data_IF_840402710871
#
_entry.id   IF_840402710871
#
_cell.length_a   1.000
_cell.length_b   1.000
_cell.length_c   1.000
_cell.angle_alpha   90.00
_cell.angle_beta   90.00
_cell.angle_gamma   90.00
#
_symmetry.space_group_name_H-M   'P 1'
#
loop_
_entity.id
_entity.type
_entity.pdbx_description
1 polymer ?
#
# COMPACT_ATOMS: atom_id res chain seq x y z
N UNK A 1 17.85 97.97 -13.66
CA UNK A 1 17.29 97.36 -11.92
C UNK A 1 16.06 96.04 -12.53
N UNK A 2 16.86 95.25 -12.27
CA UNK A 2 15.34 94.35 -12.21
C UNK A 2 15.61 93.35 -11.23
N UNK A 3 14.37 93.95 -10.54
CA UNK A 3 14.31 92.62 -9.14
C UNK A 3 13.42 91.61 -9.45
N UNK A 4 14.51 90.55 -9.03
CA UNK A 4 14.21 89.16 -9.18
C UNK A 4 13.39 88.47 -8.06
N UNK A 5 11.93 88.60 -7.86
CA UNK A 5 11.24 87.51 -6.54
C UNK A 5 11.68 85.53 -7.09
N UNK A 6 11.89 85.43 -5.66
CA UNK A 6 11.93 84.12 -5.97
C UNK A 6 10.72 82.99 -5.83
N UNK A 7 10.48 82.22 -6.35
CA UNK A 7 9.33 81.07 -7.06
C UNK A 7 9.60 80.48 -5.51
N UNK A 8 8.66 80.43 -4.60
CA UNK A 8 8.21 79.39 -3.46
C UNK A 8 7.70 78.28 -4.29
N UNK A 9 8.46 77.08 -4.43
CA UNK A 9 8.12 75.64 -4.43
C UNK A 9 7.53 75.13 -3.29
N UNK A 10 6.19 75.04 -2.87
CA UNK A 10 5.76 74.13 -1.81
C UNK A 10 5.18 73.41 -2.30
N UNK A 11 5.93 71.97 -2.02
CA UNK A 11 4.73 70.80 -2.41
C UNK A 11 3.51 70.87 -2.06
N UNK A 12 2.55 70.70 -2.75
CA UNK A 12 1.10 70.65 -2.13
C UNK A 12 1.12 69.19 -2.10
N UNK A 13 0.92 68.76 -0.01
CA UNK A 13 0.74 67.61 0.48
C UNK A 13 -0.80 67.82 0.28
N UNK A 14 -0.96 66.23 -0.69
CA UNK A 14 -2.22 65.86 -0.76
C UNK A 14 -2.65 64.81 0.56
N UNK A 15 -3.47 66.05 1.56
CA UNK A 15 -4.14 65.41 2.57
C UNK A 15 -4.75 64.12 1.89
N UNK A 16 -4.52 62.28 2.14
CA UNK A 16 -5.81 61.96 1.88
C UNK A 16 -7.19 61.60 2.54
N UNK A 17 -8.00 61.66 2.06
CA UNK A 17 -9.25 61.92 3.40
C UNK A 17 -9.31 60.70 4.28
N UNK A 18 -9.69 61.10 5.31
CA UNK A 18 -10.00 60.87 6.90
C UNK A 18 -10.56 59.17 6.82
N UNK A 19 -10.95 59.21 5.73
CA UNK A 19 -11.50 57.51 5.58
C UNK A 19 -10.73 56.36 5.24
N UNK A 20 -9.40 56.98 4.59
CA UNK A 20 -8.49 56.06 3.77
C UNK A 20 -7.48 56.30 4.93
N UNK A 21 -7.54 55.86 5.98
CA UNK A 21 -6.29 55.14 7.20
C UNK A 21 -6.84 53.55 6.88
N UNK A 22 -5.71 53.26 6.40
CA UNK A 22 -5.40 51.80 6.46
C UNK A 22 -5.53 50.96 7.35
N UNK A 23 -6.31 50.04 7.23
CA UNK A 23 -7.12 49.00 8.44
C UNK A 23 -5.76 47.94 9.31
N UNK A 24 -4.69 48.11 8.13
CA UNK A 24 -3.66 47.70 9.07
C UNK A 24 -2.86 48.64 9.87
N UNK A 25 -3.59 48.17 11.60
CA UNK A 25 -2.98 48.46 12.94
C UNK A 25 -1.91 47.48 12.86
N UNK A 26 -1.00 48.02 13.50
CA UNK A 26 0.30 47.36 13.72
C UNK A 26 0.42 46.28 14.78
N UNK A 27 -0.94 46.24 15.56
CA UNK A 27 -1.45 45.51 16.66
C UNK A 27 -1.61 43.90 16.62
N UNK A 28 -1.63 43.48 15.14
CA UNK A 28 -2.21 42.02 15.42
C UNK A 28 -0.93 41.26 15.23
N UNK A 29 -0.11 41.62 16.43
CA UNK A 29 0.97 41.16 16.74
C UNK A 29 0.66 39.14 16.56
N UNK A 30 -0.95 38.80 16.20
CA UNK A 30 -1.10 36.81 15.96
C UNK A 30 -0.82 36.70 14.78
N UNK A 31 0.56 35.93 14.55
CA UNK A 31 1.16 35.14 13.65
C UNK A 31 1.68 35.11 12.74
N UNK A 32 1.89 36.40 12.21
CA UNK A 32 3.08 36.64 10.86
C UNK A 32 4.89 35.84 11.77
N UNK A 33 4.77 34.65 11.47
CA UNK A 33 6.22 34.03 11.67
C UNK A 33 6.95 35.16 11.27
N UNK A 34 7.98 35.93 11.36
CA UNK A 34 8.54 37.00 11.05
C UNK A 34 9.45 36.40 9.64
N UNK A 35 9.24 36.88 8.84
CA UNK A 35 10.29 36.79 7.34
C UNK A 35 11.59 35.80 7.94
N UNK A 36 12.06 36.33 8.62
CA UNK A 36 13.70 35.73 9.02
C UNK A 36 12.84 34.11 9.70
N UNK A 37 12.33 33.79 10.34
CA UNK A 37 11.81 32.92 11.03
C UNK A 37 11.35 31.57 9.75
N UNK A 38 10.65 32.44 9.01
CA UNK A 38 9.80 31.65 7.68
C UNK A 38 11.05 31.07 6.54
N UNK A 39 12.35 32.04 6.31
CA UNK A 39 12.93 31.76 5.09
C UNK A 39 14.07 30.44 6.11
N UNK A 40 14.01 30.64 7.55
CA UNK A 40 15.25 29.58 8.02
C UNK A 40 14.75 28.22 8.04
N UNK A 41 13.56 28.04 8.31
CA UNK A 41 12.40 27.02 7.84
C UNK A 41 12.47 26.49 6.83
N UNK A 42 12.24 27.22 5.76
CA UNK A 42 12.77 26.85 4.42
C UNK A 42 13.99 26.08 3.68
N UNK A 43 14.94 26.27 4.68
CA UNK A 43 16.41 26.01 4.55
C UNK A 43 16.21 24.90 5.14
N UNK A 44 15.81 24.44 6.09
CA UNK A 44 15.85 22.95 6.62
C UNK A 44 14.79 21.68 5.61
N UNK A 45 13.73 22.00 4.96
CA UNK A 45 12.60 21.76 4.26
C UNK A 45 13.53 20.99 3.10
N UNK A 46 14.59 20.96 3.11
CA UNK A 46 15.70 20.40 1.23
C UNK A 46 16.00 19.36 2.42
N UNK A 47 16.73 19.49 3.27
CA UNK A 47 17.04 18.54 4.35
C UNK A 47 16.45 17.26 5.07
N UNK A 48 15.20 18.08 5.17
CA UNK A 48 14.18 16.14 5.54
C UNK A 48 14.15 15.60 4.39
N UNK A 49 13.68 16.35 3.33
CA UNK A 49 13.54 15.93 1.66
C UNK A 49 14.72 14.77 1.36
N UNK A 50 15.93 15.26 1.56
CA UNK A 50 17.02 14.12 1.28
C UNK A 50 17.29 13.05 2.32
N UNK A 51 16.75 13.60 3.52
CA UNK A 51 16.87 12.16 4.92
C UNK A 51 15.62 11.08 4.05
N UNK A 52 13.96 12.10 4.02
CA UNK A 52 13.50 11.01 3.63
C UNK A 52 13.72 10.24 2.71
N UNK A 53 14.39 11.02 1.24
CA UNK A 53 14.65 9.86 -0.15
C UNK A 53 15.67 8.88 0.45
N UNK A 54 16.25 9.39 1.37
CA UNK A 54 17.71 8.15 1.72
C UNK A 54 16.92 7.09 2.54
N UNK A 55 16.42 7.39 3.16
CA UNK A 55 15.00 6.17 4.09
C UNK A 55 14.69 5.40 2.94
N UNK A 56 13.67 5.94 2.13
CA UNK A 56 12.69 5.39 1.12
C UNK A 56 13.87 4.49 0.49
N UNK A 57 14.95 5.18 -0.07
CA UNK A 57 15.85 3.56 -0.92
C UNK A 57 16.34 2.83 -0.20
N UNK A 58 16.72 2.82 1.06
CA UNK A 58 17.26 2.28 1.99
C UNK A 58 16.22 0.72 2.03
N UNK A 59 15.10 1.55 2.36
CA UNK A 59 13.69 0.61 2.83
C UNK A 59 13.51 0.33 1.59
N UNK A 60 13.47 0.50 0.44
CA UNK A 60 13.23 -0.70 -0.96
C UNK A 60 14.85 -1.48 -1.24
N UNK A 61 15.32 -1.34 -1.03
CA UNK A 61 16.51 -2.51 -1.20
C UNK A 61 16.33 -3.40 -0.15
N UNK A 62 16.18 -3.08 1.23
CA UNK A 62 15.70 -4.11 2.74
C UNK A 62 14.76 -4.99 1.83
N UNK A 63 13.62 -4.42 0.88
CA UNK A 63 12.50 -5.07 0.63
C UNK A 63 12.74 -6.06 -0.58
N UNK A 64 13.58 -6.00 -1.31
CA UNK A 64 14.45 -6.70 -2.00
C UNK A 64 14.70 -8.20 -1.88
N UNK A 65 15.05 -8.15 -0.64
CA UNK A 65 15.93 -9.03 0.69
C UNK A 65 15.09 -9.99 1.12
N UNK A 66 14.87 -11.47 0.77
CA UNK A 66 15.32 -12.11 -0.35
C UNK A 66 14.81 -11.93 -1.59
N UNK A 67 15.54 -11.64 -3.25
CA UNK A 67 15.25 -11.66 -4.47
C UNK A 67 14.52 -12.87 -5.07
N UNK A 68 13.27 -13.33 -4.48
CA UNK A 68 12.55 -14.04 -5.64
C UNK A 68 11.17 -13.67 -6.90
N UNK A 69 12.06 -13.06 -7.51
CA UNK A 69 11.28 -12.81 -8.73
C UNK A 69 9.72 -13.98 -9.35
N UNK A 70 10.09 -15.18 -8.95
CA UNK A 70 9.41 -16.29 -9.91
C UNK A 70 8.60 -16.64 -9.06
N UNK A 71 8.48 -16.25 -7.62
CA UNK A 71 7.29 -16.91 -6.64
C UNK A 71 6.15 -15.29 -6.83
N UNK A 72 5.27 -15.96 -6.94
CA UNK A 72 4.16 -14.67 -7.35
C UNK A 72 3.38 -13.91 -5.86
N UNK A 73 3.41 -14.65 -5.00
CA UNK A 73 3.45 -14.25 -3.73
C UNK A 73 4.16 -13.44 -3.52
N UNK A 74 5.30 -13.93 -3.83
CA UNK A 74 6.54 -12.40 -3.08
C UNK A 74 6.56 -11.12 -3.84
N UNK A 75 6.26 -11.84 -5.28
CA UNK A 75 5.93 -10.15 -6.30
C UNK A 75 4.63 -9.53 -5.68
N UNK A 76 3.63 -9.97 -5.84
CA UNK A 76 2.20 -9.39 -5.02
C UNK A 76 3.22 -8.33 -3.83
N UNK A 77 3.05 -9.49 -3.13
CA UNK A 77 3.41 -8.60 -1.27
C UNK A 77 4.49 -7.17 -1.54
N UNK A 78 5.67 -7.52 -2.32
CA UNK A 78 6.61 -6.40 -2.69
C UNK A 78 6.07 -5.13 -3.51
N UNK A 79 5.06 -5.37 -4.52
CA UNK A 79 4.75 -4.48 -5.15
C UNK A 79 3.15 -3.65 -4.27
N UNK A 80 2.74 -4.91 -3.40
CA UNK A 80 1.41 -4.02 -2.52
C UNK A 80 2.70 -2.93 -1.04
N UNK A 81 3.69 -3.42 -0.79
CA UNK A 81 4.77 -2.72 0.22
C UNK A 81 5.03 -0.94 -0.48
N UNK A 82 5.52 -1.68 -1.93
CA UNK A 82 6.15 -0.11 -2.76
C UNK A 82 4.77 0.75 -2.72
N UNK A 83 3.90 -0.08 -2.98
CA UNK A 83 2.67 0.92 -3.23
C UNK A 83 2.28 1.80 -1.72
N UNK A 84 2.08 1.39 -0.72
CA UNK A 84 1.90 1.56 0.60
C UNK A 84 2.62 2.46 0.57
N UNK A 85 4.03 2.20 0.55
CA UNK A 85 5.54 3.41 0.82
C UNK A 85 5.16 4.44 -0.22
N UNK A 86 4.78 4.73 -0.99
CA UNK A 86 4.91 5.50 -2.36
C UNK A 86 4.62 6.74 -1.63
N UNK A 87 3.92 7.18 -0.97
CA UNK A 87 4.10 8.66 -0.27
C UNK A 87 5.12 8.99 0.30
N UNK A 88 5.89 8.27 1.03
CA UNK A 88 7.32 8.69 1.53
C UNK A 88 8.36 9.33 0.47
N UNK A 89 8.46 8.95 -0.50
CA UNK A 89 9.11 9.59 -1.83
C UNK A 89 8.88 10.61 -2.36
N UNK A 90 6.89 10.69 -2.22
CA UNK A 90 6.26 11.82 -2.66
C UNK A 90 6.63 13.01 -2.30
N UNK A 91 6.61 13.18 -0.68
CA UNK A 91 6.82 13.56 0.16
C UNK A 91 8.33 14.27 0.31
N UNK A 92 9.13 13.42 0.15
CA UNK A 92 10.56 13.54 -0.24
C UNK A 92 10.92 14.53 -1.32
N UNK A 93 10.24 14.25 -1.94
CA UNK A 93 10.44 15.19 -3.14
C UNK A 93 9.70 16.62 -3.17
N UNK A 94 8.76 16.47 -3.06
CA UNK A 94 8.21 17.78 -2.68
C UNK A 94 8.93 18.64 -1.20
N UNK A 95 9.37 18.14 -0.62
CA UNK A 95 10.61 19.06 0.80
C UNK A 95 11.69 19.61 -0.40
N UNK A 96 12.34 18.57 -1.11
CA UNK A 96 13.46 19.12 -1.83
C UNK A 96 12.93 19.94 -2.95
N UNK A 97 12.06 19.95 -3.62
CA UNK A 97 11.85 20.93 -4.71
C UNK A 97 10.75 22.17 -4.48
N UNK A 98 10.46 22.36 -3.01
CA UNK A 98 9.42 23.24 -2.40
C UNK A 98 10.77 24.30 -1.68
N UNK A 99 11.85 23.67 -1.31
CA UNK A 99 12.30 24.54 0.13
C UNK A 99 13.36 25.64 -0.45
N UNK A 100 13.34 25.30 -1.88
CA UNK A 100 14.67 26.44 -1.73
C UNK A 100 14.06 27.64 -3.40
N UNK A 101 13.73 28.86 -2.86
CA UNK A 101 14.03 29.98 -3.82
C UNK A 101 14.99 31.05 -3.37
N UNK A 102 16.11 30.36 -4.28
CA UNK A 102 17.11 31.33 -4.01
C UNK A 102 18.46 30.95 -5.14
N UNK A 103 19.54 30.98 -4.93
CA UNK A 103 20.88 30.40 -5.31
C UNK A 103 20.88 28.77 -5.58
N UNK A 104 20.94 28.52 -6.76
CA UNK A 104 20.54 26.89 -6.74
C UNK A 104 22.37 26.88 -7.34
N UNK A 105 23.11 25.65 -6.53
CA UNK A 105 24.76 25.35 -7.05
C UNK A 105 24.64 24.33 -8.34
N UNK A 106 25.70 24.51 -8.91
CA UNK A 106 25.62 23.38 -10.43
C UNK A 106 25.57 21.92 -9.78
N UNK A 107 26.07 21.74 -8.82
CA UNK A 107 26.26 20.36 -8.28
C UNK A 107 24.30 20.52 -8.31
N UNK A 108 23.51 21.03 -7.30
CA UNK A 108 22.02 20.73 -7.43
C UNK A 108 21.29 20.78 -8.75
N UNK A 109 21.87 21.95 -9.64
CA UNK A 109 20.91 21.48 -11.22
C UNK A 109 20.99 19.80 -10.97
N UNK A 110 22.39 19.26 -11.32
CA UNK A 110 22.57 18.54 -11.82
C UNK A 110 21.70 17.19 -11.31
N UNK A 111 21.92 17.34 -9.64
CA UNK A 111 20.98 16.34 -8.61
C UNK A 111 19.42 16.37 -8.89
N UNK A 112 18.90 17.62 -9.36
CA UNK A 112 17.40 17.95 -9.76
C UNK A 112 17.66 17.22 -11.22
N UNK A 113 18.18 17.36 -12.27
CA UNK A 113 17.60 16.82 -13.27
C UNK A 113 18.10 15.87 -13.31
N UNK A 114 18.81 14.92 -12.53
CA UNK A 114 18.73 13.61 -12.12
C UNK A 114 17.51 12.72 -11.39
N UNK A 115 16.95 13.40 -10.50
CA UNK A 115 15.92 13.61 -9.87
C UNK A 115 14.59 13.62 -10.90
N UNK A 116 14.10 14.27 -11.83
CA UNK A 116 13.20 14.30 -12.41
C UNK A 116 13.10 13.26 -13.55
N UNK A 117 14.36 13.04 -13.58
CA UNK A 117 14.77 11.48 -14.61
C UNK A 117 14.30 10.25 -13.81
N UNK A 118 14.54 10.17 -12.39
CA UNK A 118 13.87 8.87 -11.87
C UNK A 118 12.71 9.36 -11.49
N UNK A 119 11.92 10.39 -11.56
CA UNK A 119 10.46 10.22 -11.08
C UNK A 119 9.87 9.63 -12.42
N UNK A 120 10.33 9.84 -13.56
CA UNK A 120 9.25 9.17 -14.89
C UNK A 120 10.20 8.00 -14.51
N UNK A 121 11.01 7.25 -14.72
CA UNK A 121 11.10 5.90 -14.37
C UNK A 121 10.44 5.18 -13.57
N UNK A 122 10.24 5.91 -11.94
CA UNK A 122 9.55 5.03 -10.88
C UNK A 122 7.88 5.32 -11.32
N UNK A 123 7.64 6.41 -12.40
CA UNK A 123 6.31 6.69 -12.18
C UNK A 123 5.90 5.40 -13.43
N UNK A 124 6.20 5.17 -14.62
CA UNK A 124 5.78 4.43 -15.25
C UNK A 124 6.21 2.60 -15.04
N UNK A 125 7.39 2.97 -13.98
CA UNK A 125 7.43 1.69 -13.04
C UNK A 125 6.17 1.14 -12.28
N UNK A 126 5.23 2.26 -11.85
CA UNK A 126 4.25 1.70 -11.19
C UNK A 126 2.86 1.30 -11.99
N UNK A 127 3.11 2.43 -13.27
CA UNK A 127 1.53 1.96 -14.40
C UNK A 127 2.19 0.55 -15.03
N UNK A 128 3.76 0.13 -14.66
CA UNK A 128 3.70 -1.52 -15.18
C UNK A 128 3.18 -2.33 -14.35
N UNK A 129 3.64 -2.14 -12.86
CA UNK A 129 3.09 -3.02 -12.10
C UNK A 129 1.70 -3.30 -12.33
N UNK A 130 0.72 -2.69 -12.36
CA UNK A 130 -1.03 -2.75 -12.74
C UNK A 130 -0.53 -4.21 -13.52
N UNK A 131 -0.70 -4.28 -14.72
CA UNK A 131 -0.55 -5.66 -15.44
C UNK A 131 -0.06 -7.03 -14.80
N UNK A 132 1.25 -6.27 -14.19
CA UNK A 132 1.85 -7.80 -13.14
C UNK A 132 1.17 -8.38 -12.39
N UNK A 133 0.77 -7.32 -11.46
CA UNK A 133 -0.13 -7.60 -10.41
C UNK A 133 -1.91 -8.04 -10.43
N UNK A 134 -1.82 -7.71 -11.63
CA UNK A 134 -3.30 -8.79 -12.12
C UNK A 134 -2.85 -9.88 -12.63
N UNK A 135 -1.81 -9.92 -13.23
CA UNK A 135 -1.58 -11.29 -13.56
C UNK A 135 -1.30 -12.31 -12.50
N UNK A 136 -0.14 -11.80 -11.73
CA UNK A 136 0.02 -12.57 -10.19
C UNK A 136 -1.29 -12.82 -9.38
N UNK A 137 -2.14 -12.27 -9.32
CA UNK A 137 -3.23 -12.43 -8.40
C UNK A 137 -3.84 -13.73 -9.48
N UNK A 138 -4.13 -13.95 -10.58
CA UNK A 138 -4.76 -14.93 -11.23
C UNK A 138 -3.70 -16.14 -10.65
N UNK A 139 -2.79 -16.14 -10.95
CA UNK A 139 -1.62 -16.99 -10.24
C UNK A 139 -1.69 -17.44 -9.32
N UNK A 140 -2.20 -17.02 -8.37
CA UNK A 140 -1.98 -17.11 -6.93
C UNK A 140 -3.56 -17.64 -6.46
N UNK A 141 -4.36 -17.25 -7.40
CA UNK A 141 -5.66 -17.84 -6.89
C UNK A 141 -5.88 -19.28 -7.70
N UNK A 142 -5.53 -19.45 -8.69
CA UNK A 142 -5.05 -20.74 -9.67
C UNK A 142 -4.33 -21.66 -8.91
N UNK A 143 -3.06 -21.34 -7.76
CA UNK A 143 -2.45 -22.11 -7.05
C UNK A 143 -2.98 -22.45 -5.66
N UNK A 144 -4.13 -21.49 -5.20
CA UNK A 144 -4.54 -21.70 -3.80
C UNK A 144 -6.17 -22.88 -4.11
N UNK A 145 -6.42 -22.74 -5.54
CA UNK A 145 -7.30 -23.45 -6.20
C UNK A 145 -6.90 -24.59 -6.15
N UNK A 146 -5.72 -25.01 -6.70
CA UNK A 146 -5.17 -26.53 -6.60
C UNK A 146 -4.55 -26.93 -5.50
N UNK A 147 -4.30 -26.49 -4.84
CA UNK A 147 -3.99 -26.69 -3.04
C UNK A 147 -5.39 -27.30 -2.34
N UNK A 148 -6.58 -26.37 -2.65
CA UNK A 148 -8.09 -26.76 -1.84
C UNK A 148 -8.54 -27.95 -2.78
N UNK A 149 -7.96 -27.96 -3.82
CA UNK A 149 -8.73 -29.63 -4.32
C UNK A 149 -7.70 -30.32 -4.08
N UNK A 150 -6.17 -30.49 -3.95
CA UNK A 150 -5.89 -31.84 -3.64
C UNK A 150 -6.09 -31.95 -1.75
N UNK A 151 -6.34 -31.11 -0.90
CA UNK A 151 -6.91 -31.36 0.07
C UNK A 151 -8.48 -31.79 -0.02
N UNK A 152 -9.16 -31.49 -0.50
CA UNK A 152 -10.40 -32.16 -0.64
C UNK A 152 -10.29 -33.68 -1.36
N UNK A 153 -9.43 -33.86 -2.53
CA UNK A 153 -9.29 -35.22 -3.21
C UNK A 153 -9.03 -35.97 -1.38
N UNK A 154 -7.52 -36.00 -0.55
CA UNK A 154 -7.13 -36.24 -0.02
C UNK A 154 -8.44 -36.52 1.11
N UNK A 155 -9.19 -35.70 2.21
CA UNK A 155 -9.93 -35.92 2.79
C UNK A 155 -11.10 -36.95 2.64
N UNK A 156 -11.34 -36.72 0.84
CA UNK A 156 -12.41 -37.80 0.18
C UNK A 156 -11.76 -39.22 0.46
N UNK A 157 -10.71 -39.02 0.65
CA UNK A 157 -10.74 -40.18 0.32
C UNK A 157 -10.30 -41.34 1.88
N UNK A 158 -9.96 -40.35 2.42
CA UNK A 158 -9.88 -40.72 4.17
C UNK A 158 -11.25 -41.62 4.39
N UNK A 159 -12.49 -40.23 3.74
CA UNK A 159 -13.92 -40.22 4.31
C UNK A 159 -14.38 -41.97 3.95
N UNK A 160 -13.88 -41.85 2.14
CA UNK A 160 -14.51 -43.05 1.50
C UNK A 160 -13.69 -44.65 2.26
N UNK A 161 -12.64 -44.31 2.41
CA UNK A 161 -11.54 -45.44 3.43
C UNK A 161 -12.86 -45.79 4.56
N UNK A 162 -13.11 -45.03 5.74
CA UNK A 162 -13.61 -44.70 6.58
C UNK A 162 -14.94 -45.71 6.42
N UNK A 163 -15.78 -45.00 5.60
CA UNK A 163 -16.91 -45.78 5.16
C UNK A 163 -17.35 -46.93 4.54
N UNK A 164 -15.67 -47.31 3.68
CA UNK A 164 -15.49 -48.44 3.35
C UNK A 164 -15.64 -49.79 4.84
N UNK A 165 -14.91 -49.17 6.05
CA UNK A 165 -14.33 -49.59 7.00
C UNK A 165 -15.62 -49.82 7.96
N UNK A 166 -16.38 -49.05 7.84
CA UNK A 166 -17.59 -48.88 8.54
C UNK A 166 -18.69 -50.14 7.98
N UNK A 167 -18.89 -50.09 6.61
CA UNK A 167 -19.71 -51.39 6.15
C UNK A 167 -18.64 -52.76 6.27
N UNK A 168 -17.61 -52.73 6.24
CA UNK A 168 -17.06 -54.38 6.78
C UNK A 168 -17.09 -54.79 7.94
N UNK A 169 -16.88 -53.85 8.98
CA UNK A 169 -17.71 -54.12 10.55
C UNK A 169 -18.76 -54.37 11.03
N UNK A 170 -18.55 -56.28 11.22
CA UNK A 170 -19.61 -56.18 11.91
C UNK A 170 -19.60 -56.37 13.34
N UNK A 171 -18.59 -56.95 13.87
CA UNK A 171 -18.56 -56.55 15.41
C UNK A 171 -18.36 -55.74 16.04
N UNK A 172 -19.02 -55.50 17.61
CA UNK A 172 -19.41 -54.38 18.49
C UNK A 172 -17.96 -53.80 18.71
N UNK A 173 -16.68 -54.31 18.74
CA UNK A 173 -15.27 -54.14 18.71
C UNK A 173 -14.74 -54.01 18.16
N UNK A 174 -14.53 -54.10 16.53
CA UNK A 174 -14.28 -53.31 15.44
C UNK A 174 -15.02 -51.77 15.44
N UNK A 175 -15.83 -51.97 15.69
CA UNK A 175 -17.30 -50.53 15.40
C UNK A 175 -16.48 -49.67 16.92
N UNK A 176 -16.62 -50.07 18.06
CA UNK A 176 -15.57 -49.23 18.94
C UNK A 176 -14.33 -48.91 18.37
N UNK A 177 -13.60 -49.85 17.56
CA UNK A 177 -12.51 -49.35 17.69
C UNK A 177 -12.08 -48.28 16.73
N UNK A 178 -12.75 -49.00 15.61
CA UNK A 178 -13.11 -47.62 14.32
C UNK A 178 -13.47 -46.31 14.99
N UNK A 179 -14.25 -46.29 16.37
CA UNK A 179 -14.95 -44.84 16.67
C UNK A 179 -14.02 -44.01 17.04
N UNK A 180 -13.18 -44.93 17.78
CA UNK A 180 -11.94 -43.94 18.81
C UNK A 180 -11.06 -43.42 17.46
N UNK A 181 -10.61 -44.19 16.51
CA UNK A 181 -10.13 -43.62 15.28
C UNK A 181 -10.20 -42.73 14.48
N UNK A 182 -11.68 -42.74 13.89
CA UNK A 182 -12.08 -41.54 13.32
C UNK A 182 -12.53 -40.59 14.44
N UNK A 183 -12.94 -40.65 15.44
CA UNK A 183 -13.34 -39.32 16.37
C UNK A 183 -12.52 -39.52 18.16
N UNK A 184 -11.38 -39.46 17.83
CA UNK A 184 -10.57 -39.58 18.83
C UNK A 184 -10.56 -38.75 19.75
N UNK A 185 -11.62 -37.01 20.03
CA UNK A 185 -11.75 -36.21 20.79
C UNK A 185 -13.35 -35.85 21.20
N UNK A 186 -13.90 -37.38 20.77
CA UNK A 186 -15.65 -37.07 20.66
C UNK A 186 -15.83 -38.52 22.01
N UNK A 187 -16.65 -38.36 23.10
CA UNK A 187 -17.19 -38.94 24.21
C UNK A 187 -18.35 -39.33 23.40
N UNK A 188 -18.69 -40.69 22.48
CA UNK A 188 -20.11 -40.84 21.72
C UNK A 188 -20.66 -41.81 22.93
N UNK A 189 -21.67 -41.75 22.96
CA UNK A 189 -21.95 -42.64 23.97
C UNK A 189 -22.20 -44.55 23.42
N UNK A 190 -21.86 -45.42 24.03
CA UNK A 190 -21.70 -46.67 24.44
C UNK A 190 -23.23 -47.62 24.24
N UNK A 191 -22.87 -47.93 22.83
CA UNK A 191 -24.57 -48.73 22.60
C UNK A 191 -24.05 -50.19 22.37
N UNK A 192 -25.09 -50.95 23.21
CA UNK A 192 -24.53 -52.41 23.06
C UNK A 192 -25.37 -53.01 21.97
N UNK A 193 -25.77 -52.44 20.98
CA UNK A 193 -26.27 -52.93 19.76
C UNK A 193 -25.54 -52.51 18.54
N UNK A 194 -25.07 -53.45 17.93
CA UNK A 194 -24.07 -53.24 16.86
C UNK A 194 -24.83 -52.46 15.53
N UNK A 195 -26.36 -52.71 15.05
CA UNK A 195 -26.87 -52.05 14.10
C UNK A 195 -27.12 -50.27 14.27
N UNK A 196 -27.52 -49.89 15.23
CA UNK A 196 -27.48 -48.55 15.93
C UNK A 196 -26.54 -47.66 15.95
N UNK A 197 -24.98 -48.61 16.67
CA UNK A 197 -23.78 -47.83 16.82
C UNK A 197 -23.46 -47.87 15.09
N UNK A 198 -23.24 -48.46 14.12
CA UNK A 198 -23.51 -48.19 12.98
C UNK A 198 -24.03 -46.94 12.37
N UNK A 199 -25.56 -47.11 12.74
CA UNK A 199 -26.19 -46.12 12.27
C UNK A 199 -25.86 -44.61 12.85
N UNK A 200 -25.32 -44.54 13.96
CA UNK A 200 -24.97 -43.68 14.72
C UNK A 200 -23.49 -42.86 13.95
N UNK A 201 -22.53 -43.88 13.97
CA UNK A 201 -21.32 -43.90 12.96
C UNK A 201 -21.39 -43.20 12.05
N UNK A 202 -22.43 -43.74 11.06
CA UNK A 202 -22.56 -43.28 9.52
C UNK A 202 -23.25 -41.57 9.79
N UNK A 203 -24.18 -41.46 10.48
CA UNK A 203 -24.75 -40.08 10.67
C UNK A 203 -23.67 -39.28 11.20
N UNK A 204 -22.17 -39.56 11.88
CA UNK A 204 -22.05 -38.84 12.52
C UNK A 204 -20.40 -38.17 10.98
N UNK A 205 -20.35 -39.28 10.55
CA UNK A 205 -19.22 -39.51 9.59
C UNK A 205 -19.86 -38.18 8.30
N UNK A 206 -21.14 -38.43 8.23
CA UNK A 206 -21.92 -37.55 7.11
C UNK A 206 -22.10 -36.27 7.78
N UNK A 207 -22.33 -36.46 8.51
CA UNK A 207 -22.10 -34.72 9.63
C UNK A 207 -20.72 -34.11 9.62
N UNK A 208 -20.03 -34.92 10.02
CA UNK A 208 -18.50 -33.84 9.64
C UNK A 208 -18.11 -33.71 8.61
N UNK A 209 -18.85 -34.76 7.57
CA UNK A 209 -18.07 -34.69 6.03
C UNK A 209 -18.93 -33.09 5.81
N UNK A 210 -20.05 -33.04 5.44
CA UNK A 210 -20.85 -31.59 5.38
C UNK A 210 -20.36 -30.39 5.96
N UNK A 211 -19.95 -30.52 7.62
CA UNK A 211 -19.25 -29.62 8.42
C UNK A 211 -17.89 -29.30 7.58
N UNK A 212 -16.88 -30.28 7.33
CA UNK A 212 -15.42 -30.15 6.71
C UNK A 212 -16.08 -29.28 5.60
N UNK A 213 -16.59 -30.01 4.19
CA UNK A 213 -16.81 -29.61 3.37
C UNK A 213 -17.27 -27.93 3.34
N UNK A 214 -18.47 -27.73 4.33
CA UNK A 214 -18.84 -26.51 4.34
C UNK A 214 -17.45 -25.56 4.98
N UNK A 215 -16.67 -25.52 6.18
CA UNK A 215 -15.65 -24.95 6.39
C UNK A 215 -14.46 -24.64 4.78
N UNK A 216 -14.55 -25.61 4.11
CA UNK A 216 -13.52 -25.37 3.38
C UNK A 216 -14.17 -23.86 2.05
N UNK A 217 -15.79 -24.36 2.27
CA UNK A 217 -16.16 -23.20 0.98
C UNK A 217 -16.02 -22.15 1.74
N UNK A 218 -16.25 -22.01 2.81
CA UNK A 218 -16.30 -20.49 3.63
C UNK A 218 -14.46 -20.04 3.65
N UNK A 219 -13.82 -20.85 3.92
CA UNK A 219 -12.45 -20.40 3.93
C UNK A 219 -11.85 -19.93 2.35
N UNK A 220 -12.11 -20.81 0.99
CA UNK A 220 -12.19 -20.41 0.12
C UNK A 220 -12.85 -19.09 -0.32
N UNK A 221 -14.22 -18.95 -0.17
CA UNK A 221 -14.53 -17.66 -0.31
C UNK A 221 -13.61 -16.04 0.38
N UNK A 222 -13.46 -16.81 1.71
CA UNK A 222 -12.52 -15.46 2.83
C UNK A 222 -11.44 -15.41 1.88
N UNK A 223 -10.55 -16.61 1.47
CA UNK A 223 -9.00 -15.85 0.83
C UNK A 223 -9.24 -15.23 -0.32
N UNK A 224 -10.20 -15.84 -1.42
CA UNK A 224 -10.61 -14.93 -2.62
C UNK A 224 -10.89 -13.63 -2.73
N UNK A 225 -12.16 -13.30 -1.79
CA UNK A 225 -12.23 -11.83 -1.20
C UNK A 225 -10.72 -11.06 -0.54
N UNK A 226 -10.31 -11.68 0.23
CA UNK A 226 -9.15 -11.47 0.80
C UNK A 226 -7.92 -10.87 -0.28
N UNK A 227 -7.62 -11.73 -1.37
CA UNK A 227 -6.55 -11.59 -2.55
C UNK A 227 -7.61 -10.52 -3.63
N UNK A 228 -8.70 -10.22 -3.74
CA UNK A 228 -9.51 -9.45 -4.38
C UNK A 228 -9.07 -8.39 -3.73
N UNK A 229 -9.43 -7.73 -2.71
CA UNK A 229 -9.09 -6.28 -1.71
C UNK A 229 -8.12 -5.98 -2.13
N UNK A 230 -7.01 -6.78 -1.71
CA UNK A 230 -5.42 -6.97 -1.80
C UNK A 230 -4.98 -5.89 -3.35
N UNK A 231 -5.51 -6.94 -3.94
CA UNK A 231 -5.10 -6.59 -5.71
C UNK A 231 -5.85 -5.43 -5.84
N UNK A 232 -6.77 -5.33 -5.63
CA UNK A 232 -7.93 -3.75 -5.94
C UNK A 232 -7.37 -3.11 -5.47
N UNK A 233 -6.79 -2.49 -4.08
CA UNK A 233 -6.32 -1.75 -3.70
C UNK A 233 -4.66 -1.53 -3.95
N UNK A 234 -3.76 -2.32 -4.23
CA UNK A 234 -2.76 -2.31 -4.45
C UNK A 234 -2.67 -1.93 -6.45
N UNK A 235 -3.50 -2.11 -7.09
CA UNK A 235 -3.45 -1.58 -8.21
C UNK A 235 -3.96 -0.41 -8.65
N UNK A 236 -4.83 0.09 -7.70
CA UNK A 236 -5.61 1.82 -7.66
C UNK A 236 -4.42 2.24 -7.09
N UNK A 237 -3.90 1.71 -6.34
CA UNK A 237 -2.13 2.55 -5.24
C UNK A 237 -1.18 2.65 -6.57
N UNK A 238 -0.95 1.84 -7.18
CA UNK A 238 -0.29 1.96 -8.17
C UNK A 238 -0.63 2.96 -8.94
N UNK A 239 -1.71 3.26 -9.76
CA UNK A 239 -1.91 4.20 -10.50
C UNK A 239 -1.61 5.45 -10.14
N UNK A 240 -2.60 5.76 -9.05
CA UNK A 240 -2.66 6.92 -8.10
C UNK A 240 -1.25 7.25 -8.14
N UNK A 241 -0.50 6.70 -7.47
CA UNK A 241 1.24 6.67 -7.20
C UNK A 241 1.87 6.88 -8.35
N UNK A 242 1.81 6.14 -9.54
CA UNK A 242 2.36 6.24 -11.19
C UNK A 242 2.03 7.59 -11.81
N UNK A 243 0.85 7.95 -11.46
CA UNK A 243 0.29 9.65 -12.39
C UNK A 243 0.62 10.56 -10.53
N UNK A 244 0.95 10.43 -10.04
CA UNK A 244 1.26 11.87 -8.92
C UNK A 244 2.88 11.94 -8.87
N UNK A 245 3.70 10.71 -9.96
CA UNK A 245 4.96 10.74 -10.43
C UNK A 245 5.30 11.31 -11.57
N UNK A 246 3.98 11.36 -12.60
CA UNK A 246 4.36 11.44 -13.85
C UNK A 246 4.12 13.16 -13.80
N UNK A 247 2.55 13.70 -12.89
CA UNK A 247 2.51 15.14 -12.75
C UNK A 247 3.48 15.85 -12.21
N UNK A 248 4.39 15.64 -10.92
CA UNK A 248 5.87 15.78 -10.52
C UNK A 248 6.79 15.91 -11.84
N UNK A 249 6.98 15.04 -12.37
CA UNK A 249 8.04 15.08 -13.38
C UNK A 249 7.64 16.11 -14.56
N UNK A 250 6.53 16.16 -14.77
CA UNK A 250 5.84 17.33 -15.83
C UNK A 250 6.09 18.62 -15.24
N UNK A 251 5.50 18.89 -14.16
CA UNK A 251 5.96 20.20 -13.12
C UNK A 251 7.51 20.43 -13.27
N UNK A 252 8.42 19.17 -13.26
CA UNK A 252 9.73 20.37 -13.00
C UNK A 252 10.59 20.01 -14.27
N UNK A 253 9.67 20.19 -15.57
CA UNK A 253 10.20 20.47 -16.94
C UNK A 253 11.34 21.28 -17.02
N UNK A 254 10.76 22.72 -15.73
CA UNK A 254 11.61 23.78 -16.31
C UNK A 254 13.30 23.42 -15.83
N UNK A 255 13.43 22.27 -14.87
CA UNK A 255 15.12 22.03 -14.37
C UNK A 255 15.71 20.92 -15.47
N UNK A 256 15.07 20.71 -16.67
CA UNK A 256 15.90 20.39 -17.56
C UNK A 256 16.32 21.19 -18.95
N UNK A 257 15.49 22.33 -18.83
CA UNK A 257 15.60 23.06 -19.97
C UNK A 257 16.24 24.22 -19.25
N UNK A 258 17.16 24.22 -18.26
CA UNK A 258 18.12 25.03 -17.46
C UNK A 258 19.50 24.59 -18.46
N UNK A 259 20.11 25.13 -19.58
CA UNK A 259 21.00 24.73 -20.14
C UNK A 259 22.26 25.25 -19.21
N UNK A 260 23.31 24.41 -18.40
CA UNK A 260 24.69 24.89 -18.11
C UNK A 260 24.96 25.59 -18.96
N UNK A 261 25.06 26.68 -19.24
CA UNK A 261 26.19 27.91 -20.04
C UNK A 261 27.62 27.89 -19.22
#
# INVERSE_FOLDING_TARGET
>A
MLEQQPKSNTPTQKLSPPWFQDPLHPNDSGLFLSEAVFNRTLVLLPMVGYTVLGLTVINTVILFIPFQPFNPVWVLETMGHLVEGCWFPLLGLVCVLYGRWGYVDRWELRLWCFLSRMMLLVGLGYLLMVPVGIRQTWKIEGMNQAQLQSQMVEHNQVFADAQEHLQQSQSIEDLNELRVWMFPNRVLPIRDNPQELKKQLQQELAQTQRAWEGQLRSQRRAQRLTLMKKSVKWNLGAIVGGVAFLLLWNKTRWSRHVRLR
#
